data_IF_868473369223
#
_entry.id   IF_868473369223
#
_cell.length_a   1.000
_cell.length_b   1.000
_cell.length_c   1.000
_cell.angle_alpha   90.00
_cell.angle_beta   90.00
_cell.angle_gamma   90.00
#
_symmetry.space_group_name_H-M   'P 1'
#
loop_
_entity.id
_entity.type
_entity.pdbx_description
1 polymer ?
#
# COMPACT_ATOMS: atom_id res chain seq x y z
N UNK A 1 -14.27 -37.94 -39.59
CA UNK A 1 -13.15 -37.68 -38.52
C UNK A 1 -12.08 -36.26 -38.98
N UNK A 2 -11.77 -36.46 -40.38
CA UNK A 2 -11.06 -35.46 -41.16
C UNK A 2 -11.34 -33.47 -40.40
N UNK A 3 -12.91 -33.56 -40.76
CA UNK A 3 -13.52 -32.36 -40.81
C UNK A 3 -13.35 -31.94 -39.37
N UNK A 4 -13.58 -32.50 -38.50
CA UNK A 4 -13.65 -31.96 -36.92
C UNK A 4 -12.21 -31.32 -36.69
N UNK A 5 -10.76 -32.37 -37.08
CA UNK A 5 -9.84 -32.14 -37.18
C UNK A 5 -9.60 -30.43 -37.52
N UNK A 6 -9.94 -30.19 -38.99
CA UNK A 6 -9.35 -29.07 -39.35
C UNK A 6 -10.38 -27.80 -38.77
N UNK A 7 -11.74 -28.10 -38.33
CA UNK A 7 -12.12 -26.90 -37.42
C UNK A 7 -11.67 -26.94 -36.15
N UNK A 8 -11.02 -27.76 -35.48
CA UNK A 8 -10.06 -27.63 -34.21
C UNK A 8 -8.98 -27.14 -34.22
N UNK A 9 -8.22 -27.26 -35.74
CA UNK A 9 -6.77 -26.24 -36.06
C UNK A 9 -6.95 -25.25 -36.21
N UNK A 10 -8.36 -24.64 -37.28
CA UNK A 10 -8.73 -23.22 -37.20
C UNK A 10 -8.95 -22.76 -36.02
N UNK A 11 -9.57 -23.40 -35.40
CA UNK A 11 -9.80 -22.25 -33.78
C UNK A 11 -8.66 -22.42 -33.08
N UNK A 12 -7.50 -22.99 -32.98
CA UNK A 12 -6.54 -23.03 -32.21
C UNK A 12 -5.79 -22.06 -33.44
N UNK A 13 -5.79 -21.66 -33.97
CA UNK A 13 -4.77 -20.59 -35.13
C UNK A 13 -5.82 -19.70 -34.64
N UNK A 14 -6.83 -19.43 -34.95
CA UNK A 14 -7.80 -17.61 -34.61
C UNK A 14 -7.39 -17.54 -32.90
N UNK A 15 -7.15 -18.77 -32.31
CA UNK A 15 -7.07 -18.35 -30.61
C UNK A 15 -5.67 -17.64 -30.56
N UNK A 16 -4.83 -18.44 -31.06
CA UNK A 16 -3.48 -17.65 -31.00
C UNK A 16 -3.25 -16.47 -31.96
N UNK A 17 -3.45 -16.35 -33.15
CA UNK A 17 -3.59 -14.99 -33.89
C UNK A 17 -4.04 -13.75 -33.08
N UNK A 18 -5.60 -14.02 -32.26
CA UNK A 18 -6.15 -13.23 -31.26
C UNK A 18 -5.05 -12.92 -29.85
N UNK A 19 -4.57 -13.76 -29.31
CA UNK A 19 -3.34 -13.80 -28.33
C UNK A 19 -2.58 -12.55 -28.77
N UNK A 20 -2.12 -13.18 -29.98
CA UNK A 20 -0.48 -12.33 -30.79
C UNK A 20 -1.12 -10.71 -30.67
N UNK A 21 -2.77 -10.34 -31.52
CA UNK A 21 -2.54 -9.28 -31.66
C UNK A 21 -2.74 -8.10 -30.33
N UNK A 22 -3.65 -9.28 -29.47
CA UNK A 22 -3.85 -8.42 -28.38
C UNK A 22 -2.06 -8.21 -27.49
N UNK A 23 -1.46 -9.17 -27.59
CA UNK A 23 0.32 -8.91 -26.79
C UNK A 23 0.38 -7.56 -27.83
N UNK A 24 0.81 -7.70 -28.99
CA UNK A 24 1.49 -6.91 -29.75
C UNK A 24 0.54 -4.98 -29.32
N UNK A 25 -0.73 -5.12 -28.97
CA UNK A 25 -1.50 -3.88 -28.80
C UNK A 25 -1.30 -3.46 -27.12
N UNK A 26 -0.70 -4.31 -26.35
CA UNK A 26 -0.51 -3.89 -25.33
C UNK A 26 1.04 -3.32 -25.22
N UNK A 27 1.70 -4.18 -26.26
CA UNK A 27 3.37 -3.77 -26.55
C UNK A 27 3.30 -2.76 -26.90
N UNK A 28 2.60 -1.89 -27.82
CA UNK A 28 3.20 -0.57 -28.37
C UNK A 28 1.84 0.55 -27.61
N UNK A 29 1.14 0.10 -26.95
CA UNK A 29 -0.10 1.10 -26.00
C UNK A 29 0.60 1.14 -25.11
N UNK A 30 1.36 0.05 -24.39
CA UNK A 30 2.09 -0.09 -22.83
C UNK A 30 0.74 0.13 -22.31
N UNK A 31 0.93 -0.39 -20.77
CA UNK A 31 0.04 -0.51 -19.52
C UNK A 31 0.84 0.19 -18.72
N UNK A 32 -0.17 0.15 -17.78
CA UNK A 32 -0.14 1.21 -16.31
C UNK A 32 1.01 0.19 -15.36
N UNK A 33 1.90 0.94 -14.78
CA UNK A 33 2.66 0.20 -13.66
C UNK A 33 3.08 1.18 -12.51
N UNK A 34 2.42 0.42 -11.34
CA UNK A 34 2.34 1.49 -10.44
C UNK A 34 3.32 0.58 -9.67
N UNK A 35 4.70 1.51 -9.11
CA UNK A 35 5.39 1.31 -8.29
C UNK A 35 5.54 2.05 -7.10
N UNK A 36 5.52 1.41 -5.96
CA UNK A 36 5.43 2.08 -4.19
C UNK A 36 7.37 2.20 -4.26
N UNK A 37 7.02 3.43 -3.88
CA UNK A 37 8.88 3.97 -3.59
C UNK A 37 8.57 3.20 -1.78
N UNK A 38 8.79 2.54 -1.79
CA UNK A 38 8.48 2.17 -0.45
C UNK A 38 9.94 2.33 0.22
N UNK A 39 11.48 2.00 -0.39
CA UNK A 39 12.71 2.53 0.28
C UNK A 39 13.15 3.35 0.36
N UNK A 40 12.15 4.97 -0.12
CA UNK A 40 12.09 6.05 -0.28
C UNK A 40 11.09 6.73 0.94
N UNK A 41 10.66 6.11 1.80
CA UNK A 41 9.94 6.64 2.61
C UNK A 41 10.34 6.85 3.47
N UNK A 42 9.78 8.45 4.02
CA UNK A 42 10.00 9.14 5.19
C UNK A 42 10.21 8.61 6.34
N UNK A 43 11.40 8.76 7.01
CA UNK A 43 11.32 8.24 8.73
C UNK A 43 9.85 8.58 9.28
N UNK A 44 9.44 7.71 10.05
CA UNK A 44 8.13 7.90 11.02
C UNK A 44 8.33 9.29 12.23
N UNK A 45 7.10 9.80 11.85
CA UNK A 45 7.52 11.31 13.00
C UNK A 45 5.99 10.72 13.55
N UNK A 46 5.98 11.74 15.07
CA UNK A 46 5.00 11.82 15.58
C UNK A 46 4.15 13.09 15.36
N UNK A 47 2.87 12.53 14.66
CA UNK A 47 1.75 13.62 14.83
C UNK A 47 1.29 14.10 15.89
N UNK A 48 0.45 13.62 16.73
CA UNK A 48 0.29 13.61 18.21
C UNK A 48 0.55 12.58 19.66
N UNK A 49 0.49 12.81 20.20
CA UNK A 49 0.67 11.84 21.63
C UNK A 49 0.37 12.36 22.99
N UNK A 50 -0.17 11.73 23.93
CA UNK A 50 -0.87 11.57 25.23
C UNK A 50 -0.49 10.49 25.80
N UNK A 51 -1.33 10.72 27.07
CA UNK A 51 -0.77 9.62 27.99
C UNK A 51 -1.22 8.02 27.68
N UNK A 52 -2.44 8.44 26.75
CA UNK A 52 -3.35 6.21 26.46
C UNK A 52 -2.20 6.40 24.83
N UNK A 53 -2.77 7.26 24.55
CA UNK A 53 -2.29 7.28 22.41
C UNK A 53 -0.92 7.72 21.79
N UNK A 54 -0.55 7.55 20.93
CA UNK A 54 0.29 8.14 20.11
C UNK A 54 -0.08 7.87 18.45
N UNK A 55 -0.06 8.60 17.64
CA UNK A 55 -0.18 8.86 16.47
C UNK A 55 1.30 9.38 15.77
N UNK A 56 1.53 8.68 14.63
CA UNK A 56 2.94 8.75 13.73
C UNK A 56 2.57 8.58 12.39
N UNK A 57 3.35 9.33 11.50
CA UNK A 57 2.83 8.91 10.57
C UNK A 57 4.34 8.64 9.43
N UNK A 58 4.24 8.07 8.29
CA UNK A 58 5.17 8.48 7.28
C UNK A 58 4.74 8.85 5.60
N UNK A 59 5.54 9.04 4.91
CA UNK A 59 4.86 9.34 3.40
C UNK A 59 5.86 8.74 2.50
N UNK A 60 5.40 7.95 1.11
CA UNK A 60 6.23 7.43 0.54
C UNK A 60 5.10 7.69 -0.90
N UNK A 61 5.95 7.58 -1.86
CA UNK A 61 5.30 8.10 -3.39
C UNK A 61 4.92 6.78 -4.06
N UNK A 62 3.59 6.70 -4.67
CA UNK A 62 2.92 5.99 -5.48
C UNK A 62 3.70 6.22 -6.59
N UNK A 63 4.42 6.00 -7.62
CA UNK A 63 4.66 6.69 -8.89
C UNK A 63 4.53 5.06 -9.81
N UNK A 64 3.48 5.45 -10.85
CA UNK A 64 3.29 5.78 -11.95
C UNK A 64 4.12 5.26 -13.31
N UNK A 65 5.25 4.29 -13.71
CA UNK A 65 6.37 4.14 -14.38
C UNK A 65 5.85 3.85 -15.91
N UNK A 66 4.16 3.52 -15.95
CA UNK A 66 3.54 3.21 -17.07
C UNK A 66 3.06 4.54 -18.20
N UNK A 67 2.95 3.92 -19.45
CA UNK A 67 2.51 4.64 -20.67
C UNK A 67 1.06 4.99 -20.45
N UNK A 68 -0.03 4.56 -19.68
CA UNK A 68 -1.12 4.57 -19.66
C UNK A 68 -1.29 5.03 -17.78
N UNK A 69 -2.49 5.66 -18.15
CA UNK A 69 -3.18 6.09 -16.43
C UNK A 69 -3.30 5.06 -15.71
N UNK A 70 -3.15 4.49 -14.37
CA UNK A 70 -3.68 4.25 -13.32
C UNK A 70 -5.05 4.39 -12.43
N UNK A 71 -6.10 3.63 -11.85
CA UNK A 71 -6.54 3.97 -10.59
C UNK A 71 -6.48 3.55 -9.64
N UNK A 72 -5.85 4.23 -8.76
CA UNK A 72 -5.63 3.43 -7.31
C UNK A 72 -7.06 3.61 -6.44
N UNK A 73 -7.66 2.60 -5.99
CA UNK A 73 -8.45 2.35 -5.67
C UNK A 73 -8.63 1.66 -4.17
N UNK A 74 -9.99 2.25 -3.26
CA UNK A 74 -9.61 1.64 -1.96
C UNK A 74 -8.21 1.65 -1.42
N UNK A 75 -7.70 2.38 -0.86
CA UNK A 75 -6.26 2.43 -0.51
C UNK A 75 -6.02 2.37 1.13
N UNK A 76 -5.97 1.32 1.73
CA UNK A 76 -6.15 1.32 3.22
C UNK A 76 -4.98 1.17 3.82
N UNK A 77 -5.13 1.23 4.74
CA UNK A 77 -3.36 1.09 5.91
C UNK A 77 -3.59 0.11 7.25
N UNK A 78 -2.78 -1.05 6.87
CA UNK A 78 -3.20 -2.05 8.32
C UNK A 78 -2.10 -2.11 8.40
N UNK A 79 -1.62 -2.09 9.97
CA UNK A 79 -0.93 -2.34 10.83
C UNK A 79 -0.75 -3.78 11.42
N UNK A 80 -0.20 -4.79 11.19
CA UNK A 80 -0.28 -5.81 11.98
C UNK A 80 0.32 -6.63 12.66
N UNK A 81 -0.05 -5.47 13.95
CA UNK A 81 0.63 -5.89 15.50
C UNK A 81 0.16 -7.68 15.55
N UNK A 82 1.21 -8.51 16.18
CA UNK A 82 1.17 -9.81 16.20
C UNK A 82 0.26 -10.01 17.73
N UNK A 83 -1.22 -10.24 18.19
CA UNK A 83 -2.04 -9.88 19.06
C UNK A 83 -1.64 -11.50 19.78
N UNK A 84 -0.85 -12.54 19.61
CA UNK A 84 -0.37 -13.58 20.60
C UNK A 84 0.56 -13.38 20.98
N UNK A 85 1.61 -12.33 20.25
CA UNK A 85 2.76 -11.70 21.10
C UNK A 85 3.10 -10.87 21.80
N UNK A 86 1.55 -9.73 21.74
CA UNK A 86 1.87 -8.73 22.44
C UNK A 86 0.15 -8.04 22.22
N UNK A 87 -0.58 -8.25 23.33
CA UNK A 87 -1.84 -7.13 23.15
C UNK A 87 -2.19 -6.06 24.03
N UNK A 88 -1.00 -5.46 24.83
CA UNK A 88 -1.02 -4.31 25.52
C UNK A 88 -1.12 -2.89 24.78
N UNK A 89 -0.97 -3.13 22.96
CA UNK A 89 -1.63 -2.20 22.34
C UNK A 89 -2.52 -2.11 21.32
N UNK A 90 -3.40 -1.56 21.23
CA UNK A 90 -4.18 -1.48 19.79
C UNK A 90 -3.82 -0.65 19.41
N UNK A 91 -3.66 -1.38 17.94
CA UNK A 91 -2.72 -0.33 16.30
C UNK A 91 -4.67 0.03 15.31
N UNK A 92 -4.46 1.15 14.65
CA UNK A 92 -5.13 1.08 13.77
C UNK A 92 -4.14 2.05 12.77
N UNK A 93 -5.04 1.82 11.30
CA UNK A 93 -4.34 2.31 10.00
C UNK A 93 -5.64 3.47 9.68
N UNK A 94 -4.51 4.67 8.64
CA UNK A 94 -5.08 5.33 8.15
C UNK A 94 -4.26 5.68 6.92
N UNK A 95 -5.08 5.89 5.21
CA UNK A 95 -4.37 6.16 4.55
C UNK A 95 -5.07 7.52 4.07
N UNK A 96 -3.88 8.59 3.80
CA UNK A 96 -4.58 9.96 3.38
C UNK A 96 -3.19 10.20 2.20
N UNK A 97 -3.82 11.13 0.85
CA UNK A 97 -3.11 11.97 0.39
C UNK A 97 -2.32 12.81 1.21
N UNK A 98 -1.00 12.88 0.90
CA UNK A 98 -0.47 13.95 1.29
C UNK A 98 -1.32 15.28 0.80
N UNK A 99 -1.51 16.38 2.51
CA UNK A 99 -2.14 17.34 1.93
C UNK A 99 -3.16 17.81 1.99
N UNK A 100 -4.01 16.01 1.70
CA UNK A 100 -6.09 15.91 1.79
C UNK A 100 -5.88 15.02 2.65
N UNK A 101 -6.78 15.45 3.71
CA UNK A 101 -7.02 14.73 5.08
C UNK A 101 -8.23 14.57 4.88
N UNK A 102 -8.55 13.06 5.20
CA UNK A 102 -9.94 12.32 5.17
C UNK A 102 -10.44 12.09 6.79
N UNK A 103 -11.49 11.81 6.50
CA UNK A 103 -12.31 11.85 7.79
C UNK A 103 -12.37 9.96 7.73
N UNK A 104 -12.43 9.47 6.62
CA UNK A 104 -12.21 7.74 6.70
C UNK A 104 -10.99 7.21 6.97
N UNK A 105 -10.47 6.39 7.23
CA UNK A 105 -9.43 5.72 7.25
C UNK A 105 -8.45 4.78 6.10
N UNK A 106 -9.42 5.64 5.10
CA UNK A 106 -8.72 5.04 3.58
C UNK A 106 -9.14 6.00 2.38
N UNK A 107 -8.75 6.27 1.64
CA UNK A 107 -9.32 6.93 0.25
C UNK A 107 -9.76 6.37 -0.63
N UNK A 108 -10.91 6.53 -1.63
CA UNK A 108 -11.82 5.96 -2.48
C UNK A 108 -10.75 5.80 -3.80
N UNK A 109 -10.75 6.88 -4.59
CA UNK A 109 -9.70 6.48 -5.21
C UNK A 109 -9.25 7.86 -5.65
N UNK A 110 -7.72 7.54 -6.69
CA UNK A 110 -6.94 8.37 -7.20
C UNK A 110 -6.32 8.12 -8.53
N UNK A 111 -6.08 9.07 -9.39
CA UNK A 111 -5.47 8.65 -10.78
C UNK A 111 -4.37 8.65 -10.66
N UNK A 112 -3.75 8.12 -11.18
CA UNK A 112 -1.88 8.23 -11.03
C UNK A 112 -2.13 8.32 -13.15
N UNK A 113 -1.55 9.55 -13.33
CA UNK A 113 -1.29 9.85 -14.86
C UNK A 113 -0.53 8.83 -15.48
N UNK A 114 -0.16 8.63 -16.66
CA UNK A 114 0.79 7.92 -17.61
C UNK A 114 2.15 8.90 -17.53
N UNK A 115 3.18 8.00 -17.40
CA UNK A 115 4.64 8.58 -17.56
C UNK A 115 4.63 10.22 -18.42
N UNK A 116 5.15 10.91 -18.08
CA UNK A 116 5.23 12.15 -19.17
C UNK A 116 3.98 13.01 -19.78
N UNK A 117 2.56 12.53 -19.18
CA UNK A 117 1.33 13.15 -19.46
C UNK A 117 1.10 14.42 -19.26
N UNK A 118 1.18 15.54 -19.56
CA UNK A 118 1.20 17.11 -19.31
C UNK A 118 -0.42 17.31 -18.80
N UNK A 119 -1.38 16.15 -18.60
CA UNK A 119 -2.46 16.60 -17.74
C UNK A 119 -2.70 16.19 -16.39
N UNK A 120 -1.76 15.66 -15.85
CA UNK A 120 -1.81 15.28 -14.49
C UNK A 120 -0.45 14.98 -13.58
N UNK A 121 -0.34 14.16 -12.37
CA UNK A 121 0.77 13.98 -12.06
C UNK A 121 0.96 12.06 -12.15
N UNK A 122 1.70 11.94 -12.65
CA UNK A 122 2.34 10.11 -12.80
C UNK A 122 2.66 9.77 -11.11
N UNK A 123 3.07 10.77 -10.10
CA UNK A 123 2.91 10.46 -8.64
C UNK A 123 1.92 10.70 -7.88
N UNK A 124 1.28 10.24 -6.43
CA UNK A 124 0.98 9.99 -5.61
C UNK A 124 1.82 10.03 -4.28
N UNK A 125 1.68 11.49 -3.27
CA UNK A 125 2.39 11.12 -2.20
C UNK A 125 1.68 10.54 -1.39
N UNK A 126 1.43 9.27 -0.61
CA UNK A 126 0.75 8.77 -0.09
C UNK A 126 1.06 9.01 1.36
N UNK A 127 0.26 9.14 2.60
CA UNK A 127 0.56 9.18 3.94
C UNK A 127 0.53 8.60 4.79
N UNK A 128 0.95 7.56 5.05
CA UNK A 128 0.44 6.31 6.41
C UNK A 128 0.77 6.91 7.74
N UNK A 129 -0.47 6.95 8.57
CA UNK A 129 -0.67 7.37 9.74
C UNK A 129 -0.97 5.73 10.42
N UNK A 130 -0.23 5.65 11.42
CA UNK A 130 -0.67 4.70 12.66
C UNK A 130 -0.97 5.30 13.19
N UNK A 131 -2.04 4.81 14.56
CA UNK A 131 -2.39 5.16 16.07
C UNK A 131 -2.45 4.02 16.52
N UNK A 132 -1.53 4.25 18.04
CA UNK A 132 -1.58 3.11 18.92
C UNK A 132 -2.24 3.69 20.32
N UNK A 133 -2.52 2.90 20.61
CA UNK A 133 -3.91 3.07 21.80
C UNK A 133 -3.19 1.87 23.19
N UNK A 134 -2.53 2.31 24.00
CA UNK A 134 -3.15 1.41 24.87
C UNK A 134 -3.72 1.05 25.58
N UNK A 135 -3.62 -0.42 25.85
CA UNK A 135 -4.73 -1.57 26.44
C UNK A 135 -4.48 -1.70 27.95
N UNK A 136 -5.48 -2.82 28.64
CA UNK A 136 -5.38 -3.32 29.74
C UNK A 136 -4.82 -2.01 31.31
N UNK A 137 -5.02 -1.32 30.91
CA UNK A 137 -5.04 0.10 31.77
C UNK A 137 -3.54 0.67 31.73
N UNK A 138 -2.88 -0.12 31.27
CA UNK A 138 -1.20 0.61 31.17
C UNK A 138 -1.28 2.06 30.73
N UNK A 139 0.04 2.53 30.93
CA UNK A 139 0.44 3.86 30.06
C UNK A 139 0.41 3.65 28.94
N UNK A 140 0.41 4.54 27.96
CA UNK A 140 1.34 4.27 27.11
C UNK A 140 2.71 4.03 26.89
N UNK A 141 3.66 4.71 27.61
CA UNK A 141 5.06 4.41 27.81
C UNK A 141 5.35 2.62 28.28
N UNK A 142 4.64 2.51 29.09
CA UNK A 142 4.67 1.01 29.88
C UNK A 142 4.23 0.27 28.63
N UNK A 143 2.94 0.51 27.95
CA UNK A 143 2.96 -0.40 26.63
C UNK A 143 3.72 -0.29 25.53
N UNK A 144 4.53 0.58 25.21
CA UNK A 144 5.84 1.07 24.31
C UNK A 144 7.15 -0.17 24.98
N UNK A 145 7.39 0.20 25.91
CA UNK A 145 8.65 -0.62 26.26
C UNK A 145 8.52 -2.30 26.19
N UNK A 146 7.28 -3.29 25.98
CA UNK A 146 7.47 -4.12 26.00
C UNK A 146 6.90 -4.67 24.08
N UNK A 147 7.42 -3.51 23.18
CA UNK A 147 6.71 -3.78 21.74
C UNK A 147 7.41 -4.57 21.18
N UNK A 148 6.56 -5.00 19.87
CA UNK A 148 7.29 -5.78 19.14
C UNK A 148 7.13 -5.72 17.89
N UNK A 149 8.24 -5.63 16.65
CA UNK A 149 7.94 -5.61 15.29
C UNK A 149 7.16 -5.96 14.75
N UNK A 150 6.24 -4.91 13.91
CA UNK A 150 5.24 -5.42 13.03
C UNK A 150 5.14 -4.56 11.51
N UNK A 151 4.73 -5.49 10.84
CA UNK A 151 4.46 -4.96 9.22
C UNK A 151 3.09 -3.81 9.31
N UNK A 152 4.28 -2.84 8.52
CA UNK A 152 2.50 -1.52 8.20
C UNK A 152 2.26 -1.76 6.86
N UNK A 153 0.78 -2.80 6.78
CA UNK A 153 1.18 -3.04 4.91
C UNK A 153 -0.06 -1.83 4.55
N UNK A 154 -0.07 -0.94 3.20
CA UNK A 154 0.01 -0.35 2.86
C UNK A 154 -1.03 -1.36 1.35
N UNK A 155 -2.22 -1.28 1.50
CA UNK A 155 -3.05 -2.36 0.48
C UNK A 155 -3.84 -1.38 -0.60
N UNK A 156 -3.71 -1.61 -1.85
CA UNK A 156 -5.06 -0.70 -2.36
C UNK A 156 -5.01 -1.98 -3.63
N UNK A 157 -5.93 -1.10 -4.57
CA UNK A 157 -6.79 -2.23 -6.04
C UNK A 157 -5.89 -0.87 -6.64
N UNK A 158 -5.23 -2.16 -8.06
CA UNK A 158 -5.15 -1.04 -9.19
C UNK A 158 -5.73 -1.32 -10.55
N UNK A 159 -6.21 0.01 -11.12
CA UNK A 159 -7.74 -0.34 -11.89
C UNK A 159 -6.74 0.02 -13.19
N UNK A 160 -7.16 -0.02 -14.35
CA UNK A 160 -6.80 0.23 -16.01
C UNK A 160 -6.04 -0.66 -16.82
N UNK A 161 -5.76 -0.64 -17.92
CA UNK A 161 -6.27 -1.81 -18.74
C UNK A 161 -5.76 -3.42 -18.51
N UNK A 162 -4.78 -3.26 -17.65
CA UNK A 162 -4.87 -4.68 -17.20
C UNK A 162 -5.98 -5.09 -15.84
N UNK A 163 -6.44 -6.04 -15.93
CA UNK A 163 -7.60 -6.59 -14.98
C UNK A 163 -7.12 -5.86 -13.73
N UNK A 164 -7.99 -5.58 -13.19
CA UNK A 164 -8.24 -5.21 -11.73
C UNK A 164 -7.73 -6.03 -10.42
N UNK A 165 -6.57 -5.95 -10.02
CA UNK A 165 -5.62 -6.46 -8.66
C UNK A 165 -5.38 -6.13 -7.59
N UNK A 166 -4.92 -6.73 -6.45
CA UNK A 166 -4.65 -5.96 -5.41
C UNK A 166 -3.32 -6.05 -4.87
N UNK A 167 -2.47 -4.43 -4.74
CA UNK A 167 -1.06 -4.57 -4.35
C UNK A 167 -0.74 -3.83 -3.31
N UNK A 168 0.35 -4.68 -2.41
CA UNK A 168 0.41 -4.17 -1.01
C UNK A 168 2.27 -4.13 -1.10
N UNK A 169 2.08 -2.94 -0.24
CA UNK A 169 3.34 -2.59 0.14
C UNK A 169 3.49 -2.37 1.13
N UNK A 170 4.67 -2.93 2.28
CA UNK A 170 4.81 -3.10 3.55
C UNK A 170 6.54 -2.72 4.01
N UNK A 171 5.78 -1.90 5.25
CA UNK A 171 7.06 -1.22 5.72
C UNK A 171 7.23 -2.02 6.94
N UNK A 172 8.53 -2.60 7.67
CA UNK A 172 8.08 -3.20 9.11
C UNK A 172 8.57 -1.57 9.75
N UNK A 173 7.85 -1.82 11.07
CA UNK A 173 7.96 -0.54 12.26
C UNK A 173 8.44 -1.52 12.99
N UNK A 174 9.63 -1.37 13.24
CA UNK A 174 10.56 -1.92 14.61
C UNK A 174 9.93 -1.58 15.59
N UNK A 175 10.53 -2.39 17.00
CA UNK A 175 10.21 -1.87 18.03
C UNK A 175 10.81 -0.95 18.83
N UNK A 176 12.46 -1.04 18.07
CA UNK A 176 13.50 -0.46 18.75
C UNK A 176 13.30 1.09 18.26
N UNK A 177 13.00 1.52 16.93
CA UNK A 177 12.56 2.64 16.11
C UNK A 177 11.49 3.25 16.83
N UNK A 178 10.32 2.57 17.03
CA UNK A 178 9.23 3.03 17.67
C UNK A 178 9.33 3.64 18.94
N UNK A 179 10.13 2.75 19.47
CA UNK A 179 10.37 2.89 21.03
C UNK A 179 11.72 4.46 21.18
N UNK A 180 12.72 4.57 20.98
CA UNK A 180 13.34 5.31 20.15
C UNK A 180 12.49 6.68 19.77
N UNK A 181 11.72 6.56 18.78
CA UNK A 181 10.77 7.55 18.29
C UNK A 181 9.95 8.64 19.76
N UNK A 182 9.42 7.53 20.18
CA UNK A 182 8.10 7.78 21.68
C UNK A 182 9.63 8.28 22.90
N UNK A 183 10.72 8.19 23.01
CA UNK A 183 11.87 8.29 23.84
C UNK A 183 11.45 7.55 25.19
N UNK A 184 10.96 5.98 24.98
CA UNK A 184 11.09 4.93 25.77
C UNK A 184 11.99 4.18 25.39
N UNK A 185 12.57 3.45 26.99
CA UNK A 185 13.35 1.90 26.91
C UNK A 185 12.68 0.45 26.50
N UNK A 186 13.18 0.29 25.72
CA UNK A 186 12.98 -1.01 25.33
C UNK A 186 13.12 -1.67 26.45
N UNK A 187 12.28 -2.95 27.06
CA UNK A 187 12.28 -4.08 28.13
C UNK A 187 12.27 -5.63 26.79
N UNK A 188 13.73 -6.08 26.77
CA UNK A 188 13.60 -7.40 26.19
C UNK A 188 13.07 -8.46 27.30
N UNK A 189 12.27 -9.07 27.54
CA UNK A 189 11.84 -10.24 28.23
C UNK A 189 12.59 -11.41 28.14
#
# INVERSE_FOLDING_TARGET
>A
MEILEHIIVAIVIIYLAIRFVVKMYFSIKGQEIVVPKIDEHTPFKIETRDEKSMTISTTMDLVNEGKQSALIVDCIVKPQLPFEQYDGIAVRGKAEVDGIPREDDYFEAMVLFAKGDPTGSNVIKLKAIVTLTARKGMTLNEALSHMVDFPVEIIYREVGRTPMHFSIARIILTAEELTQLAGVKLIND
#
